data_IF_026563377151
#
_entry.id   IF_026563377151
#
_cell.length_a   1.000
_cell.length_b   1.000
_cell.length_c   1.000
_cell.angle_alpha   90.00
_cell.angle_beta   90.00
_cell.angle_gamma   90.00
#
_symmetry.space_group_name_H-M   'P 1'
#
loop_
_entity.id
_entity.type
_entity.pdbx_description
1 polymer ?
#
# COMPACT_ATOMS: atom_id res chain seq x y z
N UNK A 1 15.25 -6.48 -4.92
CA UNK A 1 14.84 -6.37 -3.82
C UNK A 1 14.02 -5.32 -3.67
N UNK A 2 12.58 -5.82 -3.11
CA UNK A 2 11.63 -5.15 -3.25
C UNK A 2 10.67 -5.14 -1.33
N UNK A 3 10.80 -3.78 -0.96
CA UNK A 3 9.80 -3.62 -0.10
C UNK A 3 8.69 -3.17 0.08
N UNK A 4 7.64 -3.95 0.55
CA UNK A 4 5.90 -3.43 0.70
C UNK A 4 6.37 -2.24 1.57
N UNK A 5 5.89 -1.14 1.52
CA UNK A 5 5.11 0.23 2.05
C UNK A 5 3.96 0.21 2.17
N UNK A 6 3.34 1.19 3.30
CA UNK A 6 2.32 0.90 4.08
C UNK A 6 1.88 2.19 4.67
N UNK A 7 0.53 2.24 5.38
CA UNK A 7 0.30 3.33 6.03
C UNK A 7 1.54 4.02 7.08
N UNK A 8 2.13 5.51 6.65
CA UNK A 8 2.98 5.69 7.61
C UNK A 8 4.17 6.09 6.46
N UNK A 9 4.47 5.41 5.79
CA UNK A 9 5.28 5.47 4.94
C UNK A 9 5.93 6.57 4.17
N UNK A 10 4.84 7.34 4.22
CA UNK A 10 5.01 8.67 3.18
C UNK A 10 4.50 9.56 4.55
N UNK A 11 4.63 9.89 6.08
CA UNK A 11 4.73 10.81 7.35
C UNK A 11 3.48 11.21 7.77
N UNK A 12 2.17 9.97 6.41
CA UNK A 12 0.93 9.99 7.00
C UNK A 12 0.75 9.48 8.53
N UNK A 13 -0.07 10.03 9.33
CA UNK A 13 -0.16 10.04 10.93
C UNK A 13 -1.39 9.42 11.26
N UNK A 14 -1.91 8.39 11.25
CA UNK A 14 -2.89 7.85 11.79
C UNK A 14 -3.14 7.16 13.55
N UNK A 15 -4.46 7.68 14.03
CA UNK A 15 -4.43 7.35 15.75
C UNK A 15 -4.36 5.45 15.61
N UNK A 16 -4.10 5.28 16.78
CA UNK A 16 -4.27 3.61 16.47
C UNK A 16 -2.95 3.08 15.90
N UNK A 17 -2.00 3.87 15.11
CA UNK A 17 -1.11 3.09 14.34
C UNK A 17 0.41 3.28 14.99
N UNK A 18 0.40 3.55 15.83
CA UNK A 18 1.85 4.22 16.07
C UNK A 18 2.75 3.02 15.82
N UNK A 19 2.93 1.50 16.13
CA UNK A 19 3.56 0.91 16.01
C UNK A 19 3.98 0.36 14.70
N UNK A 20 2.53 0.07 13.38
CA UNK A 20 2.93 -0.07 12.43
C UNK A 20 3.35 0.58 11.41
N UNK A 21 3.00 2.19 11.81
CA UNK A 21 3.09 3.63 11.17
C UNK A 21 5.26 3.39 11.65
N UNK A 22 5.57 3.58 12.35
CA UNK A 22 6.73 3.71 12.19
C UNK A 22 7.91 2.49 11.94
N UNK A 23 7.07 0.95 12.14
CA UNK A 23 8.12 -0.28 11.48
C UNK A 23 7.77 0.18 9.65
N UNK A 24 6.85 1.24 9.18
CA UNK A 24 6.64 1.01 7.55
C UNK A 24 7.32 2.41 7.03
N UNK A 25 7.74 3.00 8.57
CA UNK A 25 8.66 4.12 8.01
C UNK A 25 10.11 4.13 7.97
N UNK A 26 10.24 3.43 9.22
CA UNK A 26 11.82 2.69 9.23
C UNK A 26 11.91 1.32 7.92
N UNK A 27 11.21 1.01 7.46
CA UNK A 27 11.30 0.32 6.27
C UNK A 27 11.35 1.37 4.90
N UNK A 28 11.05 1.98 4.98
CA UNK A 28 11.00 2.94 4.18
C UNK A 28 12.49 3.57 3.69
N UNK A 29 12.66 4.36 4.98
CA UNK A 29 14.50 4.63 5.35
C UNK A 29 15.16 3.64 5.19
N UNK A 30 15.12 2.30 5.45
CA UNK A 30 15.98 1.35 5.11
C UNK A 30 16.12 0.70 3.40
N UNK A 31 15.03 0.75 3.04
CA UNK A 31 15.54 0.32 1.72
C UNK A 31 15.80 1.32 0.54
N UNK A 32 16.05 2.95 1.24
CA UNK A 32 16.25 4.11 0.45
C UNK A 32 17.62 4.18 0.71
N UNK A 33 18.37 3.45 2.13
CA UNK A 33 20.00 3.61 1.95
C UNK A 33 20.50 2.39 1.84
N UNK A 34 19.48 1.13 1.65
CA UNK A 34 20.26 -0.23 0.90
C UNK A 34 19.92 0.15 -0.52
N UNK A 35 19.39 0.65 -1.36
CA UNK A 35 19.71 1.70 -2.29
C UNK A 35 20.64 2.08 -2.78
N UNK A 36 20.77 3.00 -2.13
CA UNK A 36 22.42 3.85 -1.76
C UNK A 36 23.56 3.09 -1.67
N UNK A 37 23.48 1.93 -0.82
CA UNK A 37 24.63 1.01 -0.26
C UNK A 37 24.76 0.24 -1.79
N UNK A 38 23.82 -0.33 -2.75
CA UNK A 38 23.68 -0.92 -3.99
C UNK A 38 24.47 -0.19 -4.95
N UNK A 39 24.40 1.17 -5.14
CA UNK A 39 24.88 1.70 -6.28
C UNK A 39 26.21 1.38 -6.81
N UNK A 40 26.58 1.09 -7.45
CA UNK A 40 27.26 0.79 -8.46
C UNK A 40 27.55 -1.10 -8.92
N UNK A 41 26.10 -1.96 -8.09
CA UNK A 41 26.07 -3.20 -7.93
C UNK A 41 25.01 -3.88 -9.27
N UNK A 42 25.39 -4.70 -9.26
CA UNK A 42 23.89 -5.40 -9.98
C UNK A 42 22.49 -5.72 -9.41
N UNK A 43 22.23 -5.36 -8.11
CA UNK A 43 21.69 -5.33 -7.42
C UNK A 43 20.31 -3.92 -6.96
N UNK A 44 19.49 -3.90 -7.50
CA UNK A 44 18.09 -3.39 -7.51
C UNK A 44 17.35 -3.20 -6.24
N UNK A 45 17.26 -2.55 -5.18
CA UNK A 45 16.39 -2.50 -4.50
C UNK A 45 15.36 -0.75 -4.59
N UNK A 46 14.09 -1.36 -4.02
CA UNK A 46 12.95 -0.76 -4.67
C UNK A 46 11.75 -0.43 -3.50
N UNK A 47 11.12 0.27 -3.56
CA UNK A 47 9.82 0.01 -2.93
C UNK A 47 8.48 0.14 -3.77
N UNK A 48 7.36 -0.52 -2.95
CA UNK A 48 5.90 -0.86 -3.38
C UNK A 48 5.16 0.19 -2.69
N UNK A 49 4.01 0.68 -3.18
CA UNK A 49 3.23 1.27 -2.42
C UNK A 49 1.55 0.54 -2.79
N UNK A 50 1.30 -0.19 -2.42
CA UNK A 50 0.43 -1.13 -3.14
C UNK A 50 -1.41 -0.49 -2.20
N UNK A 51 -1.01 0.58 -1.81
CA UNK A 51 -2.67 1.75 -1.37
C UNK A 51 -3.14 0.12 -0.16
N UNK A 52 -4.85 0.29 -0.24
CA UNK A 52 -5.55 -0.56 0.26
C UNK A 52 -5.92 -1.54 -0.32
N UNK A 53 -5.30 -2.82 0.26
CA UNK A 53 -5.65 -4.44 0.04
C UNK A 53 -6.73 -5.07 0.49
N UNK A 54 -7.60 -5.86 0.34
CA UNK A 54 -8.67 -6.73 0.72
C UNK A 54 -7.86 -7.80 1.40
N UNK A 55 -7.38 -7.94 2.28
CA UNK A 55 -6.24 -9.13 2.40
C UNK A 55 -6.58 -9.37 3.98
N UNK A 56 -6.28 -10.56 4.71
CA UNK A 56 -6.23 -11.16 5.81
C UNK A 56 -5.78 -10.35 7.00
N UNK A 57 -5.09 -9.11 6.43
CA UNK A 57 -4.42 -8.38 7.78
C UNK A 57 -5.33 -6.92 7.92
N UNK A 58 -6.43 -7.18 6.95
CA UNK A 58 -7.78 -5.92 7.34
C UNK A 58 -8.91 -7.24 8.03
N UNK A 59 -9.31 -8.09 7.51
CA UNK A 59 -10.61 -8.28 7.53
C UNK A 59 -10.44 -9.46 8.70
N UNK A 60 -9.16 -10.35 9.47
CA UNK A 60 -9.42 -10.49 10.58
C UNK A 60 -8.23 -10.06 11.60
N UNK A 61 -8.58 -10.33 13.17
CA UNK A 61 -7.79 -9.94 13.69
C UNK A 61 -6.47 -11.07 14.32
N UNK A 62 -5.91 -11.01 14.96
CA UNK A 62 -5.01 -11.75 15.13
C UNK A 62 -4.78 -13.49 15.60
N UNK A 63 -6.24 -13.45 16.29
CA UNK A 63 -7.50 -14.62 16.89
C UNK A 63 -7.68 -15.54 15.43
N UNK A 64 -7.82 -14.85 14.44
CA UNK A 64 -8.57 -15.14 13.34
C UNK A 64 -10.35 -15.08 13.26
N UNK A 65 -10.30 -14.13 13.88
CA UNK A 65 -11.72 -13.65 14.12
C UNK A 65 -12.28 -12.73 13.28
N UNK A 66 -13.52 -12.35 12.66
CA UNK A 66 -14.03 -11.12 12.03
C UNK A 66 -12.99 -9.72 12.83
N UNK A 67 -12.81 -8.74 11.87
CA UNK A 67 -12.09 -7.95 12.40
C UNK A 67 -13.57 -6.57 12.73
N UNK A 68 -13.32 -6.00 14.39
CA UNK A 68 -13.96 -5.22 14.20
C UNK A 68 -14.38 -3.70 13.49
N UNK A 69 -12.87 -3.57 12.59
CA UNK A 69 -12.75 -2.57 11.62
C UNK A 69 -13.86 -2.33 10.41
N UNK A 70 -14.10 -3.58 10.17
CA UNK A 70 -14.96 -3.96 9.14
C UNK A 70 -16.67 -3.17 9.40
N UNK A 71 -17.27 -2.76 10.57
CA UNK A 71 -18.20 -2.92 11.08
C UNK A 71 -18.48 -1.71 11.30
N UNK A 72 -17.47 -0.67 10.66
CA UNK A 72 -16.96 0.34 11.04
C UNK A 72 -17.56 1.72 9.34
N UNK A 73 -18.71 1.83 9.86
CA UNK A 73 -19.10 2.48 8.34
C UNK A 73 -18.48 3.79 7.70
N UNK A 74 -17.33 4.35 8.39
CA UNK A 74 -16.93 5.33 7.25
C UNK A 74 -15.63 4.20 7.00
N UNK A 75 -14.58 3.68 7.97
CA UNK A 75 -13.95 2.53 6.88
C UNK A 75 -14.61 1.96 5.56
N UNK A 76 -15.52 1.60 5.85
CA UNK A 76 -16.27 0.79 4.68
C UNK A 76 -16.64 1.66 3.84
N UNK A 77 -16.89 2.76 3.73
CA UNK A 77 -17.30 3.63 2.54
C UNK A 77 -15.41 3.85 2.15
N UNK A 78 -14.72 4.66 2.66
CA UNK A 78 -13.34 4.60 2.22
C UNK A 78 -13.23 3.77 1.94
N UNK A 79 -13.02 2.54 2.27
CA UNK A 79 -12.31 1.31 1.79
C UNK A 79 -13.34 0.21 0.37
N UNK A 80 -14.41 1.11 0.00
CA UNK A 80 -14.98 0.48 -0.78
C UNK A 80 -14.71 1.75 -2.17
N UNK A 81 -14.15 2.84 -1.63
CA UNK A 81 -13.78 3.97 -2.88
C UNK A 81 -12.24 3.40 -2.97
N UNK A 82 -11.89 3.31 -1.88
CA UNK A 82 -9.45 2.96 -2.58
C UNK A 82 -9.10 2.21 -1.95
N UNK A 83 -10.22 0.99 -1.43
CA UNK A 83 -9.34 -0.46 -1.66
C UNK A 83 -9.47 -1.41 -3.11
N UNK A 84 -8.64 -2.31 -3.19
CA UNK A 84 -8.66 -3.15 -4.15
C UNK A 84 -8.67 -4.35 -3.73
N UNK A 85 -8.68 -5.71 -4.90
CA UNK A 85 -8.21 -7.12 -4.84
C UNK A 85 -6.76 -6.87 -5.07
N UNK A 86 -5.86 -8.35 -4.09
CA UNK A 86 -4.65 -8.55 -3.98
C UNK A 86 -3.74 -8.38 -5.75
N UNK A 87 -4.89 -9.42 -6.19
CA UNK A 87 -4.88 -9.82 -7.55
C UNK A 87 -4.54 -8.60 -8.90
N UNK A 88 -5.42 -7.50 -8.64
CA UNK A 88 -5.46 -6.42 -9.44
C UNK A 88 -4.40 -5.51 -9.11
N UNK A 89 -3.91 -5.76 -7.84
CA UNK A 89 -2.52 -4.87 -7.92
C UNK A 89 -1.52 -5.45 -8.09
N UNK A 90 -1.84 -6.84 -7.33
CA UNK A 90 -0.21 -7.68 -8.05
C UNK A 90 -0.28 -7.95 -9.77
N UNK A 91 -1.34 -7.72 -10.76
CA UNK A 91 -1.44 -7.95 -12.02
C UNK A 91 -0.99 -6.85 -12.36
N UNK A 92 -0.78 -5.14 -12.05
CA UNK A 92 0.08 -3.99 -11.86
C UNK A 92 1.53 -4.52 -11.61
N UNK A 93 1.48 -4.74 -10.30
CA UNK A 93 3.09 -3.88 -9.53
C UNK A 93 4.26 -5.02 -10.40
N UNK A 94 3.42 -6.33 -10.66
CA UNK A 94 4.67 -7.39 -11.23
C UNK A 94 5.49 -7.22 -12.78
N UNK A 95 4.76 -6.48 -13.46
CA UNK A 95 5.35 -6.48 -14.76
C UNK A 95 6.06 -5.31 -14.80
N UNK A 96 6.26 -4.35 -14.10
CA UNK A 96 6.71 -3.10 -13.55
C UNK A 96 8.04 -3.37 -12.63
N UNK A 97 7.90 -4.42 -11.58
CA UNK A 97 8.95 -5.00 -10.77
C UNK A 97 10.33 -5.99 -11.96
N UNK A 98 9.40 -6.33 -12.55
CA UNK A 98 10.19 -6.89 -13.89
C UNK A 98 11.32 -6.46 -14.83
N UNK A 99 10.37 -5.20 -15.15
CA UNK A 99 10.95 -4.45 -16.07
C UNK A 99 11.87 -2.82 -15.35
N UNK A 100 12.02 -3.13 -14.58
CA UNK A 100 12.43 -1.83 -13.64
C UNK A 100 13.98 -2.08 -13.77
N UNK A 101 14.91 -0.76 -14.22
CA UNK A 101 16.20 -0.49 -14.15
C UNK A 101 16.94 0.20 -13.24
N UNK A 102 15.84 0.74 -12.86
CA UNK A 102 16.32 1.99 -11.90
C UNK A 102 16.16 1.46 -10.04
N UNK A 103 17.54 2.28 -9.47
CA UNK A 103 17.84 2.12 -8.48
C UNK A 103 16.94 3.09 -7.40
N UNK A 104 16.50 2.44 -6.01
CA UNK A 104 15.27 3.73 -5.16
C UNK A 104 14.43 3.61 -6.09
N UNK A 105 13.41 2.93 -7.30
CA UNK A 105 12.38 3.00 -7.68
C UNK A 105 11.24 2.78 -6.86
N UNK A 106 10.27 3.96 -7.16
CA UNK A 106 8.79 3.61 -6.18
C UNK A 106 7.86 3.49 -7.38
N UNK A 107 7.34 1.97 -7.01
CA UNK A 107 6.11 1.89 -7.73
C UNK A 107 4.85 1.97 -7.00
N UNK A 108 3.94 2.57 -7.57
CA UNK A 108 2.69 2.80 -6.87
C UNK A 108 1.59 2.56 -7.63
N UNK A 109 0.66 1.61 -7.10
CA UNK A 109 -0.62 1.12 -7.22
C UNK A 109 -1.83 2.00 -7.32
N UNK A 110 -1.84 2.87 -5.92
CA UNK A 110 -2.55 4.38 -5.45
C UNK A 110 -2.16 5.38 -5.37
N UNK A 111 -2.29 5.77 -6.64
CA UNK A 111 -1.36 7.59 -6.56
C UNK A 111 -2.33 8.65 -6.06
N UNK A 112 -1.35 9.39 -5.67
CA UNK A 112 -2.60 10.89 -5.70
C UNK A 112 -3.90 11.11 -6.16
N UNK A 113 -3.04 11.23 -7.94
CA UNK A 113 -4.26 11.22 -8.86
C UNK A 113 -5.44 10.27 -9.26
N UNK A 114 -5.18 9.05 -8.58
CA UNK A 114 -6.16 7.98 -8.57
C UNK A 114 -6.83 8.15 -7.20
N UNK A 115 -6.71 8.31 -6.17
CA UNK A 115 -7.09 8.46 -5.55
C UNK A 115 -8.44 9.78 -5.71
N UNK A 116 -7.78 10.73 -5.57
CA UNK A 116 -8.87 11.75 -6.25
C UNK A 116 -9.74 11.89 -7.78
N UNK A 117 -9.34 11.21 -8.12
CA UNK A 117 -10.01 10.37 -8.96
C UNK A 117 -11.29 9.87 -9.00
N UNK A 118 -11.38 8.42 -7.78
CA UNK A 118 -11.87 7.80 -6.86
C UNK A 118 -12.91 8.52 -6.42
N UNK A 119 -12.15 9.71 -5.29
CA UNK A 119 -13.14 10.22 -4.82
C UNK A 119 -14.66 10.92 -5.76
N UNK A 120 -13.96 11.68 -6.39
CA UNK A 120 -14.67 12.38 -7.49
C UNK A 120 -15.87 11.39 -8.56
N UNK A 121 -15.21 10.17 -8.72
CA UNK A 121 -16.10 9.41 -9.36
C UNK A 121 -17.08 8.34 -8.57
N UNK A 122 -16.80 8.75 -7.17
CA UNK A 122 -17.71 7.75 -6.59
C UNK A 122 -18.86 7.81 -6.31
N UNK A 123 -19.65 9.20 -6.03
CA UNK A 123 -21.33 8.93 -6.19
C UNK A 123 -21.79 8.56 -7.40
N UNK A 124 -20.99 8.37 -8.64
CA UNK A 124 -21.83 7.35 -10.58
C UNK A 124 -21.43 6.06 -10.03
N UNK A 125 -19.99 5.43 -9.34
CA UNK A 125 -19.50 3.98 -9.20
C UNK A 125 -19.34 3.78 -8.28
N UNK A 126 -20.63 3.40 -8.12
CA UNK A 126 -20.84 2.37 -6.49
C UNK A 126 -19.77 0.95 -6.48
N UNK A 127 -18.68 1.60 -5.94
CA UNK A 127 -18.08 -0.05 -5.56
C UNK A 127 -18.35 -0.68 -3.92
N UNK A 128 -18.60 -2.07 -4.51
CA UNK A 128 -18.58 -2.72 -3.19
C UNK A 128 -17.70 -3.70 -3.26
N UNK A 129 -17.06 -3.99 -2.00
CA UNK A 129 -15.82 -4.60 -1.87
C UNK A 129 -16.07 -5.71 -0.75
N UNK A 130 -16.24 -4.24 0.59
CA UNK A 130 -16.90 -5.69 1.70
C UNK A 130 -18.02 -4.26 1.92
#
# INVERSE_FOLDING_TARGET
>A
IWNMEGLGSDDMIQPKTILYGTSKRALTYFTRALAKELEGTPVLAGRLSPGMMLTDFITLTPEGESSPVLEDPHFQKIFNILGDKPEDVAAFLVPRILANTKQDAKIAWLTPTKVMLRFATSPFKKRKLI
#
